data_IF_232105378192
#
_entry.id   IF_232105378192
#
_cell.length_a   1.000
_cell.length_b   1.000
_cell.length_c   1.000
_cell.angle_alpha   90.00
_cell.angle_beta   90.00
_cell.angle_gamma   90.00
#
_symmetry.space_group_name_H-M   'P 1'
#
loop_
_entity.id
_entity.type
_entity.pdbx_description
1 polymer ?
#
# COMPACT_ATOMS: atom_id res chain seq x y z
N UNK A 1 -48.54 -51.16 18.42
CA UNK A 1 -48.88 -49.50 18.42
C UNK A 1 -47.51 -48.99 17.60
N UNK A 2 -46.95 -49.22 17.25
CA UNK A 2 -45.52 -49.27 15.80
C UNK A 2 -46.96 -48.14 14.32
N UNK A 3 -47.75 -48.58 14.11
CA UNK A 3 -48.41 -48.25 13.18
C UNK A 3 -49.01 -46.65 12.80
N UNK A 4 -49.02 -46.07 14.18
CA UNK A 4 -49.55 -44.46 13.94
C UNK A 4 -48.52 -43.70 14.19
N UNK A 5 -47.23 -44.34 14.66
CA UNK A 5 -46.14 -42.60 14.93
C UNK A 5 -45.47 -42.41 13.21
N UNK A 6 -45.35 -43.61 12.50
CA UNK A 6 -44.66 -43.23 11.06
C UNK A 6 -45.41 -42.80 10.02
N UNK A 7 -46.83 -42.33 11.00
CA UNK A 7 -48.10 -41.43 9.99
C UNK A 7 -48.01 -39.90 10.57
N UNK A 8 -47.70 -39.71 11.54
CA UNK A 8 -47.04 -38.10 11.86
C UNK A 8 -46.04 -37.64 11.52
N UNK A 9 -44.68 -38.70 11.41
CA UNK A 9 -43.24 -38.09 11.03
C UNK A 9 -43.34 -37.87 9.16
N UNK A 10 -44.45 -38.29 8.52
CA UNK A 10 -44.79 -38.14 7.09
C UNK A 10 -45.26 -36.81 6.93
N UNK A 11 -46.08 -36.55 7.84
CA UNK A 11 -47.40 -35.01 7.81
C UNK A 11 -46.02 -34.01 8.44
N UNK A 12 -45.38 -34.08 8.99
CA UNK A 12 -44.52 -32.76 9.60
C UNK A 12 -43.57 -32.64 8.71
N UNK A 13 -43.08 -33.45 7.76
CA UNK A 13 -41.68 -33.15 7.00
C UNK A 13 -43.05 -32.73 5.27
N UNK A 14 -43.94 -32.87 5.33
CA UNK A 14 -44.90 -31.98 4.63
C UNK A 14 -45.45 -30.56 4.61
N UNK A 15 -45.37 -30.50 5.90
CA UNK A 15 -45.67 -28.61 6.22
C UNK A 15 -44.86 -28.11 5.96
N UNK A 16 -43.19 -28.71 6.73
CA UNK A 16 -42.07 -27.99 6.39
C UNK A 16 -41.68 -27.33 5.31
N UNK A 17 -41.85 -28.39 4.13
CA UNK A 17 -41.95 -28.58 2.41
C UNK A 17 -42.87 -27.64 1.83
N UNK A 18 -43.93 -27.00 2.38
CA UNK A 18 -44.48 -26.18 2.15
C UNK A 18 -44.44 -25.13 2.70
N UNK A 19 -43.59 -24.79 3.82
CA UNK A 19 -43.30 -23.48 4.00
C UNK A 19 -42.09 -23.11 3.50
N UNK A 20 -41.28 -23.67 2.54
CA UNK A 20 -40.05 -23.98 1.59
C UNK A 20 -40.72 -23.39 0.34
N UNK A 21 -42.39 -22.59 0.15
CA UNK A 21 -42.42 -22.23 -0.87
C UNK A 21 -41.39 -21.14 -1.86
N UNK A 22 -40.30 -21.45 -2.72
CA UNK A 22 -39.24 -20.79 -2.64
C UNK A 22 -40.42 -19.94 -4.21
N UNK A 23 -40.24 -18.71 -3.68
CA UNK A 23 -40.99 -17.80 -4.26
C UNK A 23 -41.21 -18.11 -6.51
N UNK A 24 -41.95 -18.21 -6.95
CA UNK A 24 -41.92 -18.44 -8.18
C UNK A 24 -41.15 -17.26 -9.35
N UNK A 25 -40.82 -16.15 -8.78
CA UNK A 25 -40.40 -15.51 -9.16
C UNK A 25 -38.49 -15.62 -9.43
N UNK A 26 -38.50 -16.27 -8.15
CA UNK A 26 -36.99 -16.68 -7.58
C UNK A 26 -36.71 -17.89 -8.52
N UNK A 27 -37.35 -18.96 -8.76
CA UNK A 27 -37.41 -20.02 -9.58
C UNK A 27 -37.52 -19.20 -10.75
N UNK A 28 -37.59 -18.48 -11.30
CA UNK A 28 -37.51 -17.70 -12.68
C UNK A 28 -36.74 -17.07 -12.75
N UNK A 29 -35.85 -16.32 -11.60
CA UNK A 29 -34.67 -15.76 -12.21
C UNK A 29 -33.24 -16.65 -12.28
N UNK A 30 -33.52 -17.59 -12.09
CA UNK A 30 -32.55 -19.12 -12.82
C UNK A 30 -30.81 -18.54 -12.52
N UNK A 31 -30.29 -19.20 -11.63
CA UNK A 31 -28.82 -18.95 -11.44
C UNK A 31 -27.43 -18.42 -11.91
N UNK A 32 -28.42 -18.65 -13.50
CA UNK A 32 -27.50 -18.07 -14.85
C UNK A 32 -28.08 -16.79 -15.25
N UNK A 33 -28.79 -16.79 -14.53
CA UNK A 33 -29.81 -15.24 -14.88
C UNK A 33 -28.95 -14.04 -15.35
N UNK A 34 -29.60 -13.07 -16.37
CA UNK A 34 -28.89 -11.96 -17.25
C UNK A 34 -28.35 -11.04 -16.04
N UNK A 35 -29.14 -10.95 -15.05
CA UNK A 35 -29.32 -10.18 -13.59
C UNK A 35 -28.07 -10.36 -13.38
N UNK A 36 -27.35 -11.56 -12.82
CA UNK A 36 -25.79 -11.73 -12.63
C UNK A 36 -25.25 -10.92 -13.83
N UNK A 37 -25.02 -11.61 -14.41
CA UNK A 37 -24.30 -10.90 -15.81
C UNK A 37 -23.95 -9.19 -15.77
N UNK A 38 -25.21 -9.18 -15.39
CA UNK A 38 -25.45 -7.03 -14.93
C UNK A 38 -24.79 -6.82 -14.01
N UNK A 39 -24.75 -7.66 -12.97
CA UNK A 39 -24.28 -7.48 -11.59
C UNK A 39 -23.04 -7.09 -11.43
N UNK A 40 -22.31 -8.81 -12.45
CA UNK A 40 -20.86 -8.62 -12.62
C UNK A 40 -20.07 -7.33 -13.41
N UNK A 41 -21.15 -6.83 -14.69
CA UNK A 41 -20.41 -5.96 -15.43
C UNK A 41 -20.60 -4.65 -14.64
N UNK A 42 -21.71 -4.46 -13.81
CA UNK A 42 -21.62 -3.06 -13.43
C UNK A 42 -20.66 -3.23 -11.86
N UNK A 43 -20.20 -4.13 -11.65
CA UNK A 43 -19.06 -4.25 -10.41
C UNK A 43 -18.00 -4.11 -11.14
N UNK A 44 -17.85 -4.77 -12.40
CA UNK A 44 -16.21 -5.00 -13.17
C UNK A 44 -16.30 -3.20 -14.05
N UNK A 45 -17.25 -2.58 -13.61
CA UNK A 45 -17.14 -0.97 -14.51
C UNK A 45 -16.89 -0.19 -13.41
N UNK A 46 -16.95 -0.05 -11.69
CA UNK A 46 -16.19 0.28 -10.69
C UNK A 46 -14.89 0.23 -10.37
N UNK A 47 -14.37 -0.74 -11.25
CA UNK A 47 -12.94 -1.19 -11.22
C UNK A 47 -11.61 -0.18 -11.22
N UNK A 48 -11.99 0.42 -12.83
CA UNK A 48 -11.27 1.13 -13.35
C UNK A 48 -11.36 3.01 -12.77
N UNK A 49 -12.14 2.99 -11.84
CA UNK A 49 -12.15 3.84 -10.86
C UNK A 49 -11.42 4.22 -10.08
N UNK A 50 -11.40 2.78 -9.35
CA UNK A 50 -10.17 2.77 -8.20
C UNK A 50 -8.48 2.52 -8.98
N UNK A 51 -8.79 1.88 -10.16
CA UNK A 51 -7.56 2.17 -10.84
C UNK A 51 -7.02 3.15 -11.05
N UNK A 52 -7.74 4.27 -11.88
CA UNK A 52 -7.38 5.30 -11.87
C UNK A 52 -6.85 6.48 -10.91
N UNK A 53 -7.16 6.33 -9.74
CA UNK A 53 -7.29 6.64 -8.53
C UNK A 53 -5.45 6.39 -8.38
N UNK A 54 -5.33 4.81 -8.50
CA UNK A 54 -3.95 4.42 -7.66
C UNK A 54 -3.07 4.91 -9.13
N UNK A 55 -3.27 4.76 -10.04
CA UNK A 55 -1.99 5.38 -10.71
C UNK A 55 -2.19 6.64 -10.89
N UNK A 56 -2.79 7.39 -10.73
CA UNK A 56 -2.62 8.92 -10.99
C UNK A 56 -1.56 9.26 -9.66
N UNK A 57 -1.67 8.57 -8.13
CA UNK A 57 -0.53 8.56 -7.36
C UNK A 57 0.23 7.97 -7.86
N UNK A 58 0.87 7.07 -8.66
CA UNK A 58 2.11 6.76 -9.25
C UNK A 58 2.82 7.47 -10.34
N UNK A 59 2.01 8.16 -11.05
CA UNK A 59 2.14 9.01 -12.07
C UNK A 59 2.48 10.58 -11.59
N UNK A 60 1.85 11.03 -10.48
CA UNK A 60 2.05 12.42 -9.97
C UNK A 60 3.36 12.11 -8.38
N UNK A 61 3.93 10.72 -8.34
CA UNK A 61 4.86 10.43 -7.63
C UNK A 61 6.22 10.84 -8.52
N UNK A 62 6.59 12.03 -8.34
CA UNK A 62 7.72 12.48 -9.23
C UNK A 62 9.13 12.30 -7.95
N UNK A 63 9.94 11.84 -8.46
CA UNK A 63 11.44 11.21 -8.04
C UNK A 63 11.84 13.00 -7.66
N UNK A 64 11.88 13.69 -6.41
CA UNK A 64 12.02 15.09 -6.42
C UNK A 64 13.73 14.72 -6.01
N UNK A 65 14.91 15.38 -6.94
CA UNK A 65 16.32 15.12 -6.33
C UNK A 65 16.86 15.51 -5.08
N UNK A 66 17.10 14.89 -4.21
CA UNK A 66 17.22 15.42 -2.82
C UNK A 66 18.84 14.50 -2.59
N UNK A 67 19.22 15.30 -1.75
CA UNK A 67 20.99 15.08 -1.35
C UNK A 67 20.60 14.80 0.22
N UNK A 68 21.62 14.28 0.91
CA UNK A 68 21.87 14.41 2.54
C UNK A 68 22.09 15.52 3.10
N UNK A 69 21.06 15.79 4.13
CA UNK A 69 21.59 17.22 4.91
C UNK A 69 23.19 16.78 5.52
N UNK A 70 23.96 18.07 5.51
CA UNK A 70 25.13 18.41 6.26
C UNK A 70 24.94 17.84 7.43
N UNK A 71 26.02 18.20 8.29
CA UNK A 71 25.81 17.97 10.16
C UNK A 71 25.78 19.37 9.85
N UNK A 72 24.83 19.54 11.08
CA UNK A 72 24.77 21.04 11.70
C UNK A 72 26.16 21.57 12.16
N UNK A 73 25.80 23.02 11.24
CA UNK A 73 27.68 23.50 12.25
C UNK A 73 28.20 23.49 13.74
N UNK A 74 28.95 23.35 13.92
CA UNK A 74 29.56 22.56 15.20
C UNK A 74 28.89 21.48 15.76
N UNK A 75 28.79 20.16 14.95
CA UNK A 75 28.27 18.75 15.95
C UNK A 75 29.56 18.01 15.70
N UNK A 76 30.62 18.74 15.54
CA UNK A 76 31.82 17.90 16.28
C UNK A 76 32.40 16.36 15.60
N UNK A 77 31.80 16.38 14.09
CA UNK A 77 31.30 14.88 13.38
C UNK A 77 32.90 15.22 12.56
N UNK A 78 33.79 16.36 12.34
CA UNK A 78 34.93 16.10 11.70
C UNK A 78 35.77 15.95 12.85
N UNK A 79 35.68 16.51 14.31
CA UNK A 79 36.30 16.24 14.95
C UNK A 79 36.56 14.93 15.02
N UNK A 80 36.23 13.60 14.75
CA UNK A 80 36.69 12.46 15.01
C UNK A 80 37.69 12.36 13.86
N UNK A 81 37.51 13.03 12.41
CA UNK A 81 38.35 13.38 11.67
C UNK A 81 39.68 13.93 11.37
N UNK A 82 39.88 14.52 12.37
CA UNK A 82 40.46 16.16 12.01
C UNK A 82 42.04 16.03 12.25
N UNK A 83 42.21 14.33 12.50
CA UNK A 83 43.92 14.26 12.70
C UNK A 83 43.94 13.84 11.19
N UNK A 84 43.28 13.24 10.50
CA UNK A 84 43.89 13.08 8.71
C UNK A 84 43.46 14.16 7.99
N UNK A 85 44.57 14.57 7.04
CA UNK A 85 44.51 16.39 6.88
C UNK A 85 43.33 15.93 5.80
N UNK A 86 43.16 17.68 5.25
CA UNK A 86 41.93 17.67 4.27
C UNK A 86 40.83 17.03 3.82
N UNK A 87 39.91 16.44 4.56
CA UNK A 87 38.89 15.79 4.50
C UNK A 87 37.73 16.83 3.88
N UNK A 88 37.24 16.13 2.48
CA UNK A 88 35.79 16.87 2.08
C UNK A 88 34.79 15.85 1.76
N UNK A 89 33.95 16.47 2.50
CA UNK A 89 32.38 15.76 2.58
C UNK A 89 31.54 15.58 1.51
N UNK A 90 31.35 14.93 0.84
CA UNK A 90 30.73 14.70 -0.31
C UNK A 90 29.24 14.05 -0.29
N UNK A 91 28.11 14.99 -0.41
CA UNK A 91 26.43 14.76 -0.75
C UNK A 91 26.05 13.92 -1.38
N UNK A 92 25.90 13.03 -0.93
CA UNK A 92 25.72 12.18 -2.07
C UNK A 92 23.48 12.16 -1.74
N UNK A 93 22.93 11.14 -2.58
CA UNK A 93 21.69 11.11 -2.47
C UNK A 93 20.79 10.44 -1.31
N UNK A 94 21.96 9.46 -1.20
CA UNK A 94 21.58 8.17 0.06
C UNK A 94 22.51 8.53 0.87
N UNK A 95 23.83 8.54 0.53
CA UNK A 95 24.50 8.55 2.18
C UNK A 95 25.98 9.56 1.90
N UNK A 96 26.24 10.17 2.74
CA UNK A 96 27.32 11.04 3.06
C UNK A 96 28.70 10.08 3.12
N UNK A 97 29.33 10.72 1.83
CA UNK A 97 30.85 10.42 1.48
C UNK A 97 31.97 11.13 2.44
N UNK A 98 32.98 10.75 3.34
CA UNK A 98 34.21 11.07 3.89
C UNK A 98 35.31 11.10 2.77
N UNK A 99 35.79 11.80 1.57
CA UNK A 99 37.06 11.41 1.02
C UNK A 99 37.92 12.51 1.44
N UNK A 100 39.21 11.46 1.15
CA UNK A 100 40.25 12.11 1.70
C UNK A 100 41.10 12.34 0.18
N UNK A 101 41.89 12.89 -0.42
CA UNK A 101 42.66 13.16 -1.73
C UNK A 101 42.35 12.23 -2.31
N UNK A 102 41.14 12.42 -2.83
CA UNK A 102 39.75 11.48 -3.99
C UNK A 102 39.87 9.73 -3.68
N UNK A 103 40.06 9.13 -2.23
CA UNK A 103 40.00 7.94 -1.69
C UNK A 103 38.63 8.63 -0.65
N UNK A 104 37.26 7.38 -1.15
CA UNK A 104 36.31 7.47 -0.15
C UNK A 104 37.10 6.45 1.50
N UNK A 105 36.85 7.13 2.38
CA UNK A 105 37.48 6.82 3.45
C UNK A 105 36.24 5.76 4.44
N UNK A 106 35.07 6.62 4.17
CA UNK A 106 33.90 6.10 4.97
C UNK A 106 32.29 6.69 4.78
N UNK A 107 31.44 5.59 4.57
CA UNK A 107 30.12 6.32 3.88
C UNK A 107 29.16 5.91 4.90
N UNK A 108 28.63 7.53 5.92
CA UNK A 108 27.16 7.01 6.67
C UNK A 108 26.17 7.03 5.97
N UNK A 109 24.73 6.65 6.20
CA UNK A 109 23.37 6.84 5.89
C UNK A 109 22.95 8.58 6.17
N UNK A 110 22.42 9.08 5.60
CA UNK A 110 22.11 10.35 6.08
C UNK A 110 21.21 10.94 7.18
N UNK A 111 21.79 10.91 8.54
CA UNK A 111 21.11 10.70 10.14
C UNK A 111 20.96 12.07 9.85
N UNK A 112 21.26 12.97 9.35
CA UNK A 112 20.30 14.32 9.40
C UNK A 112 19.55 14.72 8.90
N UNK A 113 19.06 13.94 8.00
CA UNK A 113 17.94 13.63 7.12
C UNK A 113 18.44 14.03 5.95
N UNK A 114 17.85 14.71 4.94
CA UNK A 114 17.37 14.91 3.72
C UNK A 114 17.24 16.22 3.24
N UNK A 115 18.17 17.28 2.16
CA UNK A 115 17.91 17.99 1.60
C UNK A 115 17.32 18.07 0.47
N UNK A 116 16.31 18.88 0.10
CA UNK A 116 15.71 18.56 -1.38
C UNK A 116 15.48 19.83 -2.05
N UNK A 117 16.11 20.10 -3.29
CA UNK A 117 16.10 21.40 -3.88
C UNK A 117 14.82 21.94 -4.05
N UNK A 118 13.42 21.25 -4.47
CA UNK A 118 12.00 21.60 -4.54
C UNK A 118 11.74 21.15 -3.71
N UNK A 119 10.48 22.60 -3.11
CA UNK A 119 9.49 21.78 -2.15
C UNK A 119 9.08 20.60 -1.67
N UNK A 120 8.78 20.07 -0.55
CA UNK A 120 8.71 18.98 0.07
C UNK A 120 7.60 18.47 -0.16
N UNK A 121 6.40 19.01 -0.60
CA UNK A 121 4.75 18.49 -1.06
C UNK A 121 5.29 18.48 -2.46
N UNK A 122 6.29 18.47 -3.51
CA UNK A 122 6.44 18.02 -4.75
C UNK A 122 6.71 16.30 -4.56
N UNK A 123 6.88 15.63 -3.21
CA UNK A 123 7.13 14.54 -3.64
C UNK A 123 6.21 14.07 -2.69
N UNK A 124 6.34 12.54 -3.27
CA UNK A 124 5.04 11.45 -2.10
C UNK A 124 5.17 10.78 -1.26
N UNK A 125 6.89 10.79 -1.60
CA UNK A 125 7.43 9.68 -0.56
C UNK A 125 8.53 10.56 0.11
N UNK A 126 8.31 11.56 0.44
CA UNK A 126 9.22 12.44 1.15
C UNK A 126 9.20 12.01 2.90
N UNK A 127 10.27 10.97 3.71
CA UNK A 127 10.03 10.58 5.00
C UNK A 127 8.60 9.85 5.35
N UNK A 128 9.98 8.71 5.02
CA UNK A 128 9.25 7.54 6.78
C UNK A 128 10.51 7.48 7.23
N UNK A 129 10.66 8.38 8.24
CA UNK A 129 11.75 8.39 9.56
C UNK A 129 11.12 7.35 10.58
N UNK A 130 12.08 5.76 10.17
CA UNK A 130 12.40 5.16 11.66
C UNK A 130 12.83 5.48 12.76
N UNK A 131 12.06 6.73 13.70
CA UNK A 131 13.04 6.59 14.79
C UNK A 131 13.76 5.14 15.14
#
# INVERSE_FOLDING_TARGET
MEKQEKTEDSALDKEERDTLHVDPILRALNPRGRYQILHIVLVLLSLPTAGFQLFSNVFIAKNVPHKCAGPPEGSGWSDTFDDTGNLTIVQGKCRLLLTDNSSVLDSVRCEYGYEYQLPEDSSVISQVNPN
#
